data_IF_222449964578
#
_entry.id   IF_222449964578
#
_cell.length_a   1.000
_cell.length_b   1.000
_cell.length_c   1.000
_cell.angle_alpha   90.00
_cell.angle_beta   90.00
_cell.angle_gamma   90.00
#
_symmetry.space_group_name_H-M   'P 1'
#
loop_
_entity.id
_entity.type
_entity.pdbx_description
1 polymer ?
#
# COMPACT_ATOMS: atom_id res chain seq x y z
N UNK A 1 -5.44 1.20 9.09
CA UNK A 1 -6.73 0.61 9.39
C UNK A 1 -5.71 -0.90 9.17
N UNK A 2 -6.60 -2.04 9.53
CA UNK A 2 -5.96 -3.18 9.19
C UNK A 2 -4.80 -3.77 9.47
N UNK A 3 -3.95 -3.42 10.08
CA UNK A 3 -2.71 -3.40 10.41
C UNK A 3 -2.52 -3.27 11.63
N UNK A 4 -1.68 -3.85 12.63
CA UNK A 4 -0.81 -3.58 13.85
C UNK A 4 -2.04 -3.49 15.10
N UNK A 5 -2.35 -3.21 15.64
CA UNK A 5 -3.05 -2.48 17.04
C UNK A 5 -4.51 -2.21 16.49
N UNK A 6 -4.91 -1.57 15.26
CA UNK A 6 -6.00 -1.37 14.50
C UNK A 6 -6.70 -2.43 14.27
N UNK A 7 -8.25 -2.14 14.25
CA UNK A 7 -8.93 -3.61 13.92
C UNK A 7 -9.44 -3.75 12.17
N UNK A 8 -10.32 -4.32 12.03
CA UNK A 8 -10.87 -4.72 10.88
C UNK A 8 -10.24 -6.01 9.80
N UNK A 9 -10.97 -6.27 9.08
CA UNK A 9 -10.92 -7.44 8.26
C UNK A 9 -11.43 -7.34 6.99
N UNK A 10 -10.70 -8.09 6.21
CA UNK A 10 -9.04 -8.90 6.85
C UNK A 10 -8.27 -8.37 6.53
N UNK A 11 -7.36 -8.85 7.35
CA UNK A 11 -5.70 -8.19 8.19
C UNK A 11 -5.23 -7.94 6.93
N UNK A 12 -4.14 -6.84 7.17
CA UNK A 12 -2.85 -6.74 6.54
C UNK A 12 -2.93 -6.09 5.33
N UNK A 13 -4.29 -5.42 5.04
CA UNK A 13 -4.72 -5.22 3.51
C UNK A 13 -3.97 -3.68 3.30
N UNK A 14 -3.94 -3.40 2.27
CA UNK A 14 -3.37 -2.35 1.30
C UNK A 14 -4.03 -2.15 -0.02
N UNK A 15 -4.57 -0.97 0.09
CA UNK A 15 -5.91 -0.68 -0.74
C UNK A 15 -5.93 1.01 -0.83
N UNK A 16 -6.28 1.05 -2.11
CA UNK A 16 -6.16 2.48 -2.75
C UNK A 16 -7.65 2.80 -2.23
N UNK A 17 -8.77 2.20 -2.55
CA UNK A 17 -9.97 2.45 -1.50
C UNK A 17 -9.90 2.94 -0.02
N UNK A 18 -9.55 1.64 0.57
CA UNK A 18 -9.61 1.71 1.88
C UNK A 18 -9.13 2.76 2.26
N UNK A 19 -7.50 2.72 1.78
CA UNK A 19 -6.82 4.02 2.81
C UNK A 19 -6.85 5.23 2.21
N UNK A 20 -7.61 5.52 1.30
CA UNK A 20 -7.87 6.68 0.95
C UNK A 20 -8.91 6.95 2.08
N UNK A 21 -10.15 5.98 2.28
CA UNK A 21 -10.87 6.04 3.13
C UNK A 21 -10.98 6.81 4.56
N UNK A 22 -9.28 5.97 5.00
CA UNK A 22 -8.91 6.24 6.19
C UNK A 22 -8.35 7.20 6.66
N UNK A 23 -7.90 7.83 4.94
CA UNK A 23 -7.39 9.61 5.61
C UNK A 23 -8.74 10.53 5.63
N UNK A 24 -9.76 10.30 4.45
CA UNK A 24 -11.48 11.13 5.21
C UNK A 24 -11.93 10.83 6.15
N UNK A 25 -11.61 9.45 6.84
CA UNK A 25 -12.41 9.22 7.63
C UNK A 25 -11.49 10.38 9.34
N UNK A 26 -10.23 9.95 8.85
CA UNK A 26 -9.91 11.16 10.15
C UNK A 26 -9.74 12.51 9.76
N UNK A 27 -10.35 12.85 8.51
CA UNK A 27 -10.39 14.38 8.67
C UNK A 27 -12.09 14.65 9.18
N UNK A 28 -12.87 13.66 9.14
CA UNK A 28 -14.33 13.85 10.11
C UNK A 28 -13.91 13.73 11.41
N UNK A 29 -13.09 12.88 11.65
CA UNK A 29 -12.77 13.05 13.09
C UNK A 29 -11.72 14.40 13.68
N UNK A 30 -11.34 14.79 12.76
CA UNK A 30 -10.48 16.34 13.36
C UNK A 30 -11.82 17.24 12.82
N UNK A 31 -12.40 17.07 11.85
CA UNK A 31 -13.30 18.38 11.58
C UNK A 31 -14.68 18.64 13.26
N UNK A 32 -14.51 17.60 14.12
CA UNK A 32 -15.25 17.42 14.83
C UNK A 32 -14.85 17.87 16.14
N UNK A 33 -13.49 17.85 16.51
CA UNK A 33 -12.84 17.73 17.36
C UNK A 33 -12.61 19.20 17.38
N UNK A 34 -12.96 19.33 18.88
CA UNK A 34 -13.05 20.89 19.44
C UNK A 34 -11.30 21.93 19.33
N UNK A 35 -10.55 21.02 19.62
CA UNK A 35 -9.11 21.50 19.43
C UNK A 35 -8.76 21.72 18.11
N UNK A 36 -9.10 21.34 16.82
CA UNK A 36 -8.89 21.53 15.71
C UNK A 36 -9.82 22.55 14.86
N UNK A 37 -9.01 23.29 14.14
CA UNK A 37 -9.90 24.39 13.19
C UNK A 37 -10.15 23.90 12.09
N UNK A 38 -11.12 23.41 12.00
CA UNK A 38 -11.89 22.66 10.28
C UNK A 38 -11.28 23.20 9.17
N UNK A 39 -10.98 24.78 9.36
CA UNK A 39 -10.48 25.27 7.99
C UNK A 39 -9.19 25.09 8.09
N UNK A 40 -8.46 24.34 8.56
CA UNK A 40 -6.85 24.55 8.69
C UNK A 40 -6.30 22.77 8.66
N UNK A 41 -7.13 22.22 8.27
CA UNK A 41 -6.83 20.59 8.42
C UNK A 41 -5.42 20.10 6.95
N UNK A 42 -4.80 19.94 7.27
CA UNK A 42 -3.53 19.11 5.82
C UNK A 42 -3.63 17.50 6.41
N UNK A 43 -2.14 17.06 5.61
CA UNK A 43 -2.31 16.22 5.35
C UNK A 43 -0.51 15.63 4.71
N UNK A 44 -0.05 15.52 5.48
CA UNK A 44 1.47 14.77 5.22
C UNK A 44 0.97 13.07 5.05
N UNK A 45 1.90 12.63 3.64
CA UNK A 45 2.09 11.38 2.95
C UNK A 45 3.73 11.32 2.98
N UNK A 46 3.26 9.79 3.80
CA UNK A 46 5.03 9.56 3.89
C UNK A 46 5.44 8.55 2.22
N UNK A 47 5.92 8.13 1.89
CA UNK A 47 6.35 6.61 0.91
C UNK A 47 5.33 6.61 -0.23
N UNK A 48 4.81 4.94 -0.24
CA UNK A 48 3.53 4.85 -0.64
C UNK A 48 2.20 5.44 -0.60
N UNK A 49 2.13 5.61 0.93
CA UNK A 49 1.26 6.32 1.50
C UNK A 49 1.21 7.65 0.44
N UNK A 50 1.81 8.53 0.36
CA UNK A 50 1.99 9.93 -0.01
C UNK A 50 0.81 9.78 -1.12
N UNK A 51 1.23 8.61 -2.06
CA UNK A 51 0.04 8.62 -3.34
C UNK A 51 -1.26 8.60 -2.78
N UNK A 52 -1.41 7.61 -1.77
CA UNK A 52 -3.10 7.54 -1.31
C UNK A 52 -3.54 9.33 -0.57
N UNK A 53 -2.84 9.90 -0.02
CA UNK A 53 -2.92 11.41 0.58
C UNK A 53 -3.46 11.94 -0.50
N UNK A 54 -2.60 11.98 -1.61
CA UNK A 54 -2.94 13.07 -2.69
C UNK A 54 -4.24 12.82 -3.08
N UNK A 55 -4.54 11.28 -3.34
CA UNK A 55 -6.09 11.00 -3.54
C UNK A 55 -6.84 11.68 -3.09
N UNK A 56 -6.43 11.53 -1.20
CA UNK A 56 -7.70 11.87 -0.46
C UNK A 56 -7.86 13.30 -0.88
N UNK A 57 -6.88 13.89 -0.33
CA UNK A 57 -6.63 15.47 -1.27
C UNK A 57 -7.70 16.10 -2.46
N UNK A 58 -7.53 14.97 -3.18
CA UNK A 58 -8.61 15.00 -5.29
C UNK A 58 -9.94 15.44 -4.27
N UNK A 59 -10.37 14.57 -3.17
CA UNK A 59 -11.97 14.18 -2.90
C UNK A 59 -11.96 15.07 -2.01
N UNK A 60 -11.39 14.69 -0.93
CA UNK A 60 -12.03 15.68 0.30
C UNK A 60 -11.26 17.10 0.33
N UNK A 61 -12.15 18.05 -0.16
CA UNK A 61 -11.96 19.51 -0.02
C UNK A 61 -11.88 19.64 1.26
N UNK A 62 -11.90 19.12 2.42
CA UNK A 62 -11.92 19.66 3.79
C UNK A 62 -10.10 19.80 3.92
N UNK A 63 -9.25 18.83 3.37
CA UNK A 63 -8.19 18.96 3.03
C UNK A 63 -7.13 20.04 2.56
N UNK A 64 -6.66 21.33 2.91
CA UNK A 64 -6.66 22.50 2.14
C UNK A 64 -5.11 22.52 2.70
N UNK A 65 -4.00 21.81 3.14
CA UNK A 65 -2.89 22.01 2.76
C UNK A 65 -2.20 19.76 2.67
N UNK A 66 -1.63 19.31 1.92
CA UNK A 66 -0.96 18.30 1.39
C UNK A 66 0.61 18.52 1.06
N UNK A 67 1.44 17.42 1.49
CA UNK A 67 2.90 17.65 1.95
C UNK A 67 3.06 15.86 1.71
N UNK A 68 3.73 15.62 0.52
CA UNK A 68 4.40 14.13 0.57
C UNK A 68 6.04 14.04 0.00
N UNK A 69 6.22 13.08 0.93
CA UNK A 69 7.69 12.57 1.38
C UNK A 69 8.05 11.22 0.35
N UNK A 70 9.03 11.66 -0.03
CA UNK A 70 9.42 10.05 -1.00
C UNK A 70 8.48 9.35 -1.73
N UNK A 71 7.31 9.97 -2.15
CA UNK A 71 6.46 9.53 -2.92
C UNK A 71 6.74 8.68 -3.76
N UNK A 72 5.95 7.84 -4.30
CA UNK A 72 5.50 7.14 -5.81
C UNK A 72 4.03 6.32 -5.64
N UNK A 73 3.88 6.03 -6.92
CA UNK A 73 2.24 5.81 -7.82
C UNK A 73 2.21 4.38 -7.18
N UNK A 74 1.45 3.90 -6.38
CA UNK A 74 1.82 2.31 -5.67
C UNK A 74 0.84 1.81 -7.18
N UNK A 75 -0.31 2.05 -7.79
CA UNK A 75 -1.21 1.75 -8.78
C UNK A 75 -0.21 0.79 -9.64
N UNK A 76 0.80 2.09 -10.28
CA UNK A 76 1.83 2.27 -11.34
C UNK A 76 2.79 0.94 -10.82
N UNK A 77 3.22 1.44 -9.90
CA UNK A 77 4.16 0.11 -9.60
C UNK A 77 3.62 -1.29 -9.40
N UNK A 78 2.35 -1.72 -8.73
CA UNK A 78 1.92 -3.18 -8.54
C UNK A 78 1.34 -3.39 -10.00
N UNK A 79 0.67 -2.69 -11.03
CA UNK A 79 0.59 -2.75 -12.34
C UNK A 79 1.76 -2.94 -13.44
N UNK A 80 2.82 -2.27 -12.96
CA UNK A 80 3.81 -2.12 -14.51
C UNK A 80 4.94 -2.47 -13.77
N UNK A 81 5.20 -2.93 -12.70
CA UNK A 81 6.38 -2.91 -11.95
C UNK A 81 7.29 -1.82 -11.79
N UNK A 82 8.80 -1.89 -11.13
CA UNK A 82 9.35 -1.06 -10.87
C UNK A 82 9.81 -0.28 -12.28
N UNK A 83 10.17 1.20 -12.14
CA UNK A 83 10.45 1.52 -13.85
C UNK A 83 9.38 1.06 -15.16
N UNK A 84 8.49 0.51 -14.85
CA UNK A 84 7.42 -0.02 -15.82
C UNK A 84 7.91 -1.21 -16.97
N UNK A 85 8.92 -1.84 -16.15
CA UNK A 85 9.60 -3.06 -16.52
C UNK A 85 8.39 -4.11 -16.88
N UNK A 86 7.18 -4.41 -16.64
CA UNK A 86 6.25 -5.47 -16.68
C UNK A 86 5.68 -4.92 -17.85
N UNK A 87 5.86 -6.22 -18.97
CA UNK A 87 4.42 -5.62 -20.20
C UNK A 87 2.93 -6.86 -19.76
N UNK A 88 2.10 -6.68 -20.87
CA UNK A 88 0.50 -7.24 -20.95
C UNK A 88 1.04 -8.53 -20.25
N UNK A 89 1.84 -9.21 -21.17
CA UNK A 89 1.22 -10.87 -20.69
C UNK A 89 1.89 -11.13 -19.35
N UNK A 90 3.09 -10.19 -18.48
CA UNK A 90 3.87 -10.19 -17.13
C UNK A 90 2.42 -9.90 -16.60
N UNK A 91 1.78 -8.42 -16.54
CA UNK A 91 0.73 -8.33 -15.78
C UNK A 91 -0.34 -9.29 -15.66
N UNK A 92 -0.85 -10.07 -16.86
CA UNK A 92 -1.59 -10.98 -16.59
C UNK A 92 -1.51 -12.07 -16.50
N UNK A 93 -0.74 -12.59 -16.39
CA UNK A 93 0.42 -13.79 -15.48
C UNK A 93 0.58 -13.64 -14.20
N UNK A 94 0.82 -12.15 -13.49
CA UNK A 94 0.63 -11.67 -12.38
C UNK A 94 -0.59 -11.81 -11.75
N UNK A 95 -1.49 -11.31 -12.14
CA UNK A 95 -3.07 -11.03 -11.98
C UNK A 95 -3.66 -12.54 -11.55
N UNK A 96 -3.38 -13.66 -12.72
CA UNK A 96 -3.71 -15.41 -12.75
C UNK A 96 -3.00 -15.75 -11.10
N UNK A 97 -1.75 -15.67 -10.91
CA UNK A 97 -1.07 -16.18 -9.98
C UNK A 97 -1.90 -15.63 -8.23
N UNK A 98 -2.21 -14.35 -8.56
CA UNK A 98 -2.69 -14.12 -7.27
C UNK A 98 -4.17 -14.00 -7.41
N UNK A 99 -4.59 -14.65 -7.76
CA UNK A 99 -5.94 -14.64 -7.77
C UNK A 99 -6.19 -16.83 -7.54
N UNK A 100 -4.75 -17.46 -8.37
CA UNK A 100 -4.33 -18.89 -7.68
C UNK A 100 -4.49 -18.89 -5.91
N UNK A 101 -3.37 -17.30 -5.59
CA UNK A 101 -3.81 -17.64 -4.08
C UNK A 101 -4.55 -17.18 -3.03
N UNK A 102 -5.57 -16.64 -3.81
CA UNK A 102 -6.62 -15.81 -2.99
C UNK A 102 -8.00 -17.25 -2.94
N UNK A 103 -7.34 -18.42 -3.77
CA UNK A 103 -7.96 -20.07 -3.87
C UNK A 103 -7.34 -20.46 -2.65
N UNK A 104 -6.59 -20.40 -2.76
CA UNK A 104 -5.28 -20.71 -1.39
C UNK A 104 -5.88 -20.29 0.13
N UNK A 105 -5.63 -19.28 0.03
CA UNK A 105 -5.83 -18.44 0.66
C UNK A 105 -7.33 -18.90 1.97
N UNK A 106 -8.35 -18.97 1.03
CA UNK A 106 -9.71 -19.31 1.37
C UNK A 106 -10.01 -20.46 1.93
N UNK A 107 -8.94 -21.40 1.01
CA UNK A 107 -9.03 -22.92 1.84
C UNK A 107 -8.15 -23.39 2.59
N UNK A 108 -7.43 -22.10 2.91
CA UNK A 108 -6.70 -22.34 4.25
C UNK A 108 -7.00 -21.47 5.29
N UNK A 109 -8.14 -20.60 5.22
CA UNK A 109 -8.56 -19.73 5.52
C UNK A 109 -7.43 -18.81 6.72
N UNK A 110 -6.30 -18.94 6.13
CA UNK A 110 -5.00 -17.56 6.28
C UNK A 110 -4.80 -16.88 5.12
N UNK A 111 -4.05 -16.05 5.57
CA UNK A 111 -2.95 -15.19 4.21
C UNK A 111 -1.87 -15.04 4.13
N UNK A 112 -1.47 -15.38 2.78
CA UNK A 112 0.29 -15.06 2.24
C UNK A 112 0.35 -13.61 2.26
N UNK A 113 0.87 -13.49 2.79
CA UNK A 113 1.63 -11.90 2.86
C UNK A 113 2.76 -12.21 2.10
N UNK A 114 3.04 -10.51 1.86
CA UNK A 114 4.13 -9.83 0.75
C UNK A 114 4.92 -8.73 0.56
N UNK A 115 5.58 -8.26 -0.23
CA UNK A 115 5.93 -6.77 0.12
C UNK A 115 6.68 -6.06 1.69
N UNK A 116 6.66 -6.88 2.41
CA UNK A 116 8.15 -6.69 3.84
C UNK A 116 9.27 -6.68 2.74
N UNK A 117 9.85 -6.13 3.81
CA UNK A 117 11.48 -6.52 3.85
C UNK A 117 11.96 -7.74 3.81
N UNK A 118 12.66 -8.50 2.46
CA UNK A 118 13.16 -9.86 2.46
C UNK A 118 14.19 -10.40 3.39
N UNK A 119 14.50 -11.64 4.25
CA UNK A 119 14.94 -12.10 5.22
C UNK A 119 15.21 -13.65 4.82
N UNK A 120 16.55 -13.71 4.41
CA UNK A 120 17.43 -13.67 4.19
C UNK A 120 17.92 -12.74 3.00
N UNK A 121 19.02 -11.59 2.94
CA UNK A 121 18.85 -10.93 1.82
C UNK A 121 19.67 -11.54 0.91
N UNK A 122 19.11 -11.77 -0.72
CA UNK A 122 19.32 -12.29 -1.63
C UNK A 122 21.00 -11.19 -2.07
N UNK A 123 21.95 -12.02 -2.57
CA UNK A 123 23.61 -11.40 -3.02
C UNK A 123 22.74 -10.23 -4.11
N UNK A 124 21.74 -10.69 -5.11
CA UNK A 124 21.44 -10.01 -6.72
C UNK A 124 20.25 -9.50 -6.00
N UNK A 125 20.34 -7.97 -5.56
CA UNK A 125 19.25 -7.42 -5.38
C UNK A 125 19.64 -5.62 -5.60
N UNK A 126 18.50 -4.95 -5.89
CA UNK A 126 19.12 -3.38 -6.10
C UNK A 126 19.51 -2.50 -5.18
N UNK A 127 20.21 -1.94 -5.05
CA UNK A 127 20.84 -1.30 -4.27
C UNK A 127 19.81 -0.89 -2.67
N UNK A 128 18.79 -0.34 -3.28
CA UNK A 128 17.69 0.15 -2.34
C UNK A 128 16.93 -0.61 -1.44
N UNK A 129 16.90 -1.79 -1.92
CA UNK A 129 16.82 -3.23 -1.81
C UNK A 129 17.76 -3.59 -0.26
N UNK A 130 18.51 -3.26 -0.21
CA UNK A 130 20.03 -3.51 0.63
C UNK A 130 19.27 -2.04 1.94
N UNK A 131 19.35 -1.24 0.92
CA UNK A 131 19.09 -0.51 1.73
C UNK A 131 18.02 -0.27 2.74
N UNK A 132 16.87 -0.81 2.11
CA UNK A 132 15.55 -1.38 3.09
C UNK A 132 16.00 -2.52 3.80
N UNK A 133 17.00 -3.20 3.43
CA UNK A 133 17.13 -4.47 4.56
C UNK A 133 18.06 -4.12 5.75
N UNK A 134 18.92 -3.11 5.66
CA UNK A 134 19.61 -2.34 6.40
C UNK A 134 19.38 -1.50 7.26
N UNK A 135 17.98 -0.94 6.71
CA UNK A 135 16.97 -0.42 8.06
C UNK A 135 16.00 -0.99 8.74
N UNK A 136 15.14 -1.74 8.05
CA UNK A 136 13.84 -2.37 8.60
C UNK A 136 14.14 -3.71 9.18
N UNK A 137 15.47 -4.51 8.62
CA UNK A 137 15.89 -5.64 9.66
C UNK A 137 16.91 -5.39 11.08
N UNK A 138 17.40 -4.82 10.84
CA UNK A 138 18.37 -3.83 11.83
C UNK A 138 17.45 -2.89 12.71
N UNK A 139 18.53 -2.64 14.14
CA UNK A 139 18.35 -2.20 15.45
C UNK A 139 17.95 -0.57 15.14
N UNK A 140 18.14 -0.33 13.84
CA UNK A 140 18.21 1.22 13.18
C UNK A 140 16.19 1.55 12.78
N UNK A 141 15.86 0.85 12.70
CA UNK A 141 14.20 0.78 11.89
C UNK A 141 13.37 -0.28 12.33
N UNK A 142 14.08 -1.41 12.94
CA UNK A 142 13.11 -2.30 12.82
C UNK A 142 12.16 -2.12 14.18
N UNK A 143 10.70 -2.65 13.86
CA UNK A 143 9.69 -2.47 15.04
C UNK A 143 8.81 -4.10 14.93
N UNK A 144 8.58 -4.18 16.16
CA UNK A 144 7.66 -5.29 16.01
C UNK A 144 6.06 -5.53 15.31
N UNK A 145 5.78 -4.48 15.23
CA UNK A 145 4.55 -4.12 14.49
C UNK A 145 5.03 -3.16 13.16
N UNK A 146 6.11 -3.34 12.55
CA UNK A 146 6.18 -3.19 11.39
C UNK A 146 5.73 -3.84 10.06
N UNK A 147 4.92 -3.67 9.31
CA UNK A 147 4.77 -4.81 8.13
C UNK A 147 6.11 -5.15 7.18
N UNK A 148 6.90 -3.94 7.06
CA UNK A 148 7.95 -4.19 6.19
C UNK A 148 9.12 -4.60 7.14
N UNK A 149 9.40 -4.69 8.49
CA UNK A 149 9.82 -6.04 8.97
C UNK A 149 9.10 -7.10 9.38
N UNK A 150 8.31 -7.63 9.17
CA UNK A 150 7.18 -8.65 9.60
C UNK A 150 6.57 -9.48 8.18
N UNK A 151 7.18 -9.44 7.35
CA UNK A 151 6.05 -10.17 6.31
C UNK A 151 5.89 -9.48 5.24
N UNK A 152 5.22 -8.11 5.33
CA UNK A 152 4.38 -7.39 4.77
C UNK A 152 2.91 -7.50 4.97
N UNK A 153 2.09 -7.20 3.44
CA UNK A 153 0.93 -7.08 3.57
C UNK A 153 0.08 -8.37 2.47
N UNK A 154 -1.29 -8.64 2.99
CA UNK A 154 -1.78 -9.14 2.53
C UNK A 154 -1.76 -9.49 0.94
N UNK A 155 -0.94 -10.34 0.16
CA UNK A 155 -0.34 -10.51 -0.88
C UNK A 155 -1.49 -10.26 -1.88
N UNK A 156 -2.28 -10.42 -1.70
CA UNK A 156 -3.73 -10.97 -3.02
C UNK A 156 -4.28 -9.36 -2.75
N UNK A 157 -4.12 -8.60 -2.11
CA UNK A 157 -4.46 -7.00 -1.77
C UNK A 157 -4.15 -6.50 -2.88
N UNK A 158 -2.47 -6.73 -3.25
CA UNK A 158 -2.07 -6.41 -4.45
C UNK A 158 -3.18 -5.95 -5.85
N UNK A 159 -4.22 -7.04 -6.31
CA UNK A 159 -4.90 -6.49 -7.03
C UNK A 159 -6.31 -5.64 -7.12
N UNK A 160 -6.03 -4.66 -5.72
CA UNK A 160 -6.64 -3.43 -5.86
C UNK A 160 -5.89 -2.59 -6.35
N UNK A 161 -4.24 -2.53 -6.58
CA UNK A 161 -3.90 -1.46 -7.24
C UNK A 161 -3.79 -2.03 -8.26
N UNK A 162 -3.30 -3.33 -8.63
CA UNK A 162 -3.24 -3.16 -10.26
C UNK A 162 -5.07 -3.10 -11.13
N UNK A 163 -5.93 -3.20 -10.33
CA UNK A 163 -7.24 -3.19 -11.09
C UNK A 163 -7.10 -0.94 -11.62
N UNK A 164 -7.03 -0.33 -10.34
CA UNK A 164 -6.93 1.02 -10.89
C UNK A 164 -6.42 1.68 -12.23
N UNK A 165 -5.25 1.09 -12.71
CA UNK A 165 -4.84 1.68 -13.97
C UNK A 165 -5.24 0.48 -15.44
N UNK A 166 -6.20 -0.39 -14.91
CA UNK A 166 -6.41 -1.27 -16.09
C UNK A 166 -7.84 -1.14 -16.68
N UNK A 167 -8.74 -0.19 -15.93
CA UNK A 167 -9.91 0.31 -16.47
C UNK A 167 -10.31 0.37 -17.37
N UNK A 168 -9.38 1.50 -18.51
CA UNK A 168 -9.06 1.66 -19.52
C UNK A 168 -9.10 0.80 -21.11
N UNK A 169 -7.56 0.59 -20.47
CA UNK A 169 -6.44 -0.35 -21.28
C UNK A 169 -6.65 -1.75 -21.86
N UNK A 170 -7.19 -2.67 -20.78
CA UNK A 170 -6.94 -4.16 -21.02
C UNK A 170 -8.66 -4.91 -21.15
N UNK A 171 -9.24 -4.50 -21.59
CA UNK A 171 -10.29 -5.60 -21.95
C UNK A 171 -10.17 -6.83 -23.05
N UNK A 172 -9.08 -7.94 -22.45
CA UNK A 172 -9.09 -8.96 -23.02
C UNK A 172 -9.80 -9.87 -22.94
N UNK A 173 -10.68 -10.13 -23.53
CA UNK A 173 -12.11 -11.39 -23.21
C UNK A 173 -11.21 -12.37 -23.63
#
# INVERSE_FOLDING_TARGET
SYTGESGGTPRYVASPDINTEDFCAAVDFLSTHDDVDPERIGIIGICGWGGMALNAATIDTRIKATVTSTMYDMSRVNANGYFDSMNADQRHELRRQLNEQRTIDTKNGSYALTGGVVDPLPDDVPWFVKDYHNYYKTDRGYHKRSLNSNGGWNKTSALSFINMPLRSEERRV
#
